data_IF_314899276323
#
_entry.id   IF_314899276323
#
_cell.length_a   1.000
_cell.length_b   1.000
_cell.length_c   1.000
_cell.angle_alpha   90.00
_cell.angle_beta   90.00
_cell.angle_gamma   90.00
#
_symmetry.space_group_name_H-M   'P 1'
#
loop_
_entity.id
_entity.type
_entity.pdbx_description
1 polymer ?
#
# COMPACT_ATOMS: atom_id res chain seq x y z
N UNK A 1 -20.32 16.17 11.48
CA UNK A 1 -19.96 14.88 11.79
C UNK A 1 -18.92 14.16 11.58
N UNK A 2 -17.56 14.80 11.33
CA UNK A 2 -16.52 14.06 11.08
C UNK A 2 -16.29 13.13 12.15
N UNK A 3 -16.55 12.08 12.10
CA UNK A 3 -15.72 11.28 13.50
C UNK A 3 -14.68 11.44 13.27
N UNK A 4 -13.71 11.22 14.43
CA UNK A 4 -12.27 11.62 14.26
C UNK A 4 -11.82 9.74 13.95
N UNK A 5 -11.15 9.76 13.13
CA UNK A 5 -11.02 8.14 12.83
C UNK A 5 -9.31 8.24 13.28
N UNK A 6 -9.69 8.34 14.35
CA UNK A 6 -7.71 7.92 15.03
C UNK A 6 -7.77 6.77 15.28
N UNK A 7 -7.45 5.56 14.69
CA UNK A 7 -7.20 4.42 14.80
C UNK A 7 -6.05 3.85 16.06
N UNK A 8 -6.58 3.37 16.59
CA UNK A 8 -5.88 3.11 17.74
C UNK A 8 -4.21 2.38 17.65
N UNK A 9 -3.07 2.27 17.97
CA UNK A 9 -2.83 0.73 17.81
C UNK A 9 -2.83 -0.51 17.74
N UNK A 10 -3.48 -0.80 19.02
CA UNK A 10 -3.91 -2.45 19.24
C UNK A 10 -4.84 -2.37 18.72
N UNK A 11 -6.04 -1.42 17.67
CA UNK A 11 -6.92 -2.07 16.74
C UNK A 11 -6.25 -2.58 15.69
N UNK A 12 -5.18 -1.65 15.53
CA UNK A 12 -4.40 -1.65 13.88
C UNK A 12 -3.79 -3.33 13.95
N UNK A 13 -3.11 -4.07 15.28
CA UNK A 13 -2.53 -5.00 15.27
C UNK A 13 -3.77 -5.98 15.80
N UNK A 14 -4.88 -5.84 16.06
CA UNK A 14 -6.22 -6.59 15.83
C UNK A 14 -6.47 -6.50 14.51
N UNK A 15 -6.58 -5.77 13.56
CA UNK A 15 -7.17 -5.86 12.15
C UNK A 15 -5.80 -6.68 11.45
N UNK A 16 -5.08 -6.42 11.79
CA UNK A 16 -3.92 -7.12 10.74
C UNK A 16 -4.12 -9.06 11.07
N UNK A 17 -3.87 -9.18 12.82
CA UNK A 17 -4.22 -10.31 12.89
C UNK A 17 -5.16 -11.30 12.10
N UNK A 18 -6.60 -10.27 11.98
CA UNK A 18 -7.48 -10.90 11.66
C UNK A 18 -7.44 -11.36 9.72
N UNK A 19 -6.96 -10.12 9.28
CA UNK A 19 -6.70 -10.40 7.99
C UNK A 19 -5.63 -11.02 7.49
N UNK A 20 -4.24 -11.68 8.44
CA UNK A 20 -3.71 -12.37 7.77
C UNK A 20 -3.96 -13.96 8.54
N UNK A 21 -4.58 -14.34 9.42
CA UNK A 21 -5.23 -15.37 9.52
C UNK A 21 -5.76 -15.81 8.86
N UNK A 22 -7.12 -15.30 8.17
CA UNK A 22 -7.82 -15.56 6.97
C UNK A 22 -7.47 -15.27 5.79
N UNK A 23 -6.43 -14.98 5.61
CA UNK A 23 -5.49 -15.43 4.14
C UNK A 23 -4.99 -16.41 4.86
N UNK A 24 -3.68 -16.80 5.60
CA UNK A 24 -3.00 -18.21 5.74
C UNK A 24 -4.36 -19.39 5.77
N UNK A 25 -5.49 -18.91 6.67
CA UNK A 25 -6.23 -20.26 6.74
C UNK A 25 -7.12 -20.50 4.91
N UNK A 26 -6.96 -19.66 4.53
CA UNK A 26 -7.87 -19.96 3.12
C UNK A 26 -6.83 -20.03 2.07
N UNK A 27 -5.72 -19.99 2.25
CA UNK A 27 -4.14 -19.96 1.09
C UNK A 27 -2.95 -20.52 1.32
N UNK A 28 -2.82 -21.26 0.56
CA UNK A 28 -1.14 -22.05 0.41
C UNK A 28 -0.19 -21.06 1.13
N UNK A 29 0.39 -20.76 1.81
CA UNK A 29 1.16 -19.56 2.20
C UNK A 29 2.66 -20.49 2.67
N UNK A 30 3.82 -20.20 2.06
CA UNK A 30 5.14 -20.49 2.92
C UNK A 30 5.39 -20.14 3.77
N UNK A 31 6.11 -20.83 5.32
CA UNK A 31 6.19 -20.49 6.56
C UNK A 31 7.09 -19.08 6.32
N UNK A 32 8.19 -19.30 5.52
CA UNK A 32 9.02 -18.16 5.08
C UNK A 32 8.20 -16.65 4.38
N UNK A 33 7.21 -17.04 4.62
CA UNK A 33 6.47 -15.78 3.72
C UNK A 33 5.54 -14.86 4.83
N UNK A 34 5.28 -16.13 5.83
CA UNK A 34 3.86 -15.55 7.21
C UNK A 34 4.73 -13.94 7.88
N UNK A 35 5.77 -13.69 8.22
CA UNK A 35 6.18 -12.55 8.95
C UNK A 35 6.61 -11.42 7.66
N UNK A 36 7.03 -11.50 6.80
CA UNK A 36 7.05 -10.82 5.50
C UNK A 36 5.91 -10.08 5.18
N UNK A 37 4.91 -10.95 5.08
CA UNK A 37 2.96 -10.71 4.58
C UNK A 37 2.58 -10.03 6.40
N UNK A 38 2.91 -10.33 7.30
CA UNK A 38 2.33 -9.45 8.42
C UNK A 38 2.69 -8.52 8.50
N UNK A 39 3.82 -7.96 8.70
CA UNK A 39 4.71 -6.26 8.31
C UNK A 39 3.89 -5.49 7.15
N UNK A 40 4.17 -6.44 5.97
CA UNK A 40 3.22 -5.24 4.90
C UNK A 40 2.26 -5.61 4.74
N UNK A 41 1.38 -5.85 5.78
CA UNK A 41 0.17 -5.81 5.99
C UNK A 41 -0.45 -4.71 7.04
N UNK A 42 0.55 -4.49 8.37
CA UNK A 42 0.27 -3.78 9.20
C UNK A 42 0.82 -2.33 8.50
N UNK A 43 2.08 -2.36 8.16
CA UNK A 43 2.59 -1.24 7.44
C UNK A 43 1.46 -0.15 6.62
N UNK A 44 0.94 -0.97 5.63
CA UNK A 44 0.15 -0.60 4.96
C UNK A 44 -1.10 -0.34 5.67
N UNK A 45 -1.84 -0.85 6.79
CA UNK A 45 -2.71 -0.14 7.80
C UNK A 45 -2.23 1.17 8.41
N UNK A 46 -1.00 1.22 9.05
CA UNK A 46 -0.65 2.20 9.32
C UNK A 46 -0.16 3.08 8.81
N UNK A 47 -0.19 3.45 6.94
CA UNK A 47 -0.36 3.97 6.35
C UNK A 47 -1.33 4.74 5.62
N UNK A 48 -2.49 3.41 5.91
CA UNK A 48 -3.87 3.97 5.43
C UNK A 48 -4.46 4.77 7.08
N UNK A 49 -3.95 4.29 7.88
CA UNK A 49 -4.42 5.10 9.72
C UNK A 49 -3.60 6.66 9.44
N UNK A 50 -2.97 6.65 9.05
CA UNK A 50 -1.78 7.91 9.10
C UNK A 50 -2.78 9.00 7.60
N UNK A 51 -3.12 10.18 8.16
CA UNK A 51 -3.24 11.11 6.84
C UNK A 51 -2.33 11.37 5.90
N UNK A 52 -1.14 11.23 6.31
CA UNK A 52 -0.04 11.07 5.55
C UNK A 52 -0.59 10.48 4.09
N UNK A 53 -0.85 11.39 3.02
CA UNK A 53 -0.84 11.20 1.71
C UNK A 53 0.51 10.72 1.05
N UNK A 54 0.72 9.75 0.58
CA UNK A 54 2.19 8.94 -0.12
C UNK A 54 2.18 10.33 -1.47
N UNK A 55 3.04 10.98 -0.64
CA UNK A 55 3.25 12.28 -1.92
C UNK A 55 3.60 11.07 -3.41
N UNK A 56 2.60 11.82 -3.96
CA UNK A 56 2.69 10.34 -5.52
C UNK A 56 3.67 10.84 -6.55
N UNK A 57 4.45 10.09 -6.13
CA UNK A 57 5.89 10.27 -6.91
C UNK A 57 5.53 10.36 -8.16
N UNK A 58 5.51 11.95 -8.47
CA UNK A 58 5.39 12.38 -10.04
C UNK A 58 6.60 11.25 -10.99
N UNK A 59 5.27 10.32 -11.15
CA UNK A 59 6.40 9.54 -12.64
C UNK A 59 6.63 10.77 -13.12
N UNK A 60 7.84 10.88 -13.38
CA UNK A 60 8.82 11.84 -14.65
C UNK A 60 9.20 11.05 -15.38
N UNK A 61 8.13 11.20 -16.96
CA UNK A 61 8.03 10.32 -18.22
C UNK A 61 9.63 10.14 -18.35
N UNK A 62 9.72 8.94 -18.76
CA UNK A 62 11.18 8.53 -18.87
C UNK A 62 11.83 9.01 -20.24
N UNK A 63 10.77 9.66 -20.79
CA UNK A 63 11.28 10.45 -22.17
C UNK A 63 10.48 11.66 -21.75
N UNK A 64 11.86 12.95 -21.95
CA UNK A 64 11.55 14.48 -22.36
C UNK A 64 10.33 14.81 -23.40
N UNK A 65 9.28 15.81 -23.13
CA UNK A 65 8.59 15.77 -24.20
C UNK A 65 8.69 16.37 -25.21
N UNK A 66 10.01 17.20 -25.40
CA UNK A 66 10.64 17.62 -26.80
C UNK A 66 10.70 16.42 -27.66
N UNK A 67 11.28 14.79 -26.81
CA UNK A 67 11.97 13.88 -27.46
C UNK A 67 10.70 12.48 -27.78
N UNK A 68 8.96 12.85 -26.87
CA UNK A 68 7.95 12.35 -27.59
C UNK A 68 6.82 12.80 -28.32
N UNK A 69 7.13 13.93 -29.46
CA UNK A 69 6.40 14.68 -30.11
C UNK A 69 7.29 14.73 -31.09
N UNK A 70 6.96 14.14 -32.38
CA UNK A 70 8.12 14.23 -33.59
C UNK A 70 6.61 14.44 -34.46
N UNK A 71 6.85 14.98 -35.89
CA UNK A 71 5.72 14.99 -37.05
C UNK A 71 5.45 14.20 -37.27
N UNK A 72 6.15 12.67 -37.43
CA UNK A 72 5.37 11.52 -37.73
C UNK A 72 4.63 10.80 -36.89
N UNK A 73 4.79 10.91 -35.73
CA UNK A 73 4.17 10.23 -34.35
C UNK A 73 4.54 10.52 -32.78
N UNK A 74 4.17 10.11 -32.08
CA UNK A 74 3.83 10.33 -30.67
C UNK A 74 4.10 9.44 -30.05
N UNK A 75 4.78 9.64 -29.06
CA UNK A 75 5.46 8.08 -27.73
C UNK A 75 5.42 8.37 -26.42
#
# INVERSE_FOLDING_TARGET
MSEDNTISRSELLALTGEIVSAHVGNNAVSRDDVAPLIQSVFDKLSTLASDETPTSVELTPAVPIRRSVTDDYIV
#
